data_IF_437674989992
#
_entry.id   IF_437674989992
#
_cell.length_a   1.000
_cell.length_b   1.000
_cell.length_c   1.000
_cell.angle_alpha   90.00
_cell.angle_beta   90.00
_cell.angle_gamma   90.00
#
_symmetry.space_group_name_H-M   'P 1'
#
loop_
_entity.id
_entity.type
_entity.pdbx_description
1 polymer ?
#
# COMPACT_ATOMS: atom_id res chain seq x y z
N UNK A 1 -7.04 13.63 -13.50
CA UNK A 1 -7.43 13.96 -12.25
C UNK A 1 -5.98 13.62 -11.10
N UNK A 2 -5.97 15.17 -10.45
CA UNK A 2 -4.77 15.04 -9.68
C UNK A 2 -4.90 13.62 -8.52
N UNK A 3 -3.68 13.51 -7.92
CA UNK A 3 -3.53 12.05 -7.22
C UNK A 3 -4.43 12.15 -6.10
N UNK A 4 -4.07 13.45 -5.28
CA UNK A 4 -5.27 13.79 -4.31
C UNK A 4 -6.64 13.52 -4.07
N UNK A 5 -7.02 13.96 -5.35
CA UNK A 5 -9.21 13.32 -5.91
C UNK A 5 -9.36 12.27 -6.01
N UNK A 6 -8.37 11.63 -6.71
CA UNK A 6 -8.72 10.14 -7.07
C UNK A 6 -8.73 9.15 -5.64
N UNK A 7 -7.68 9.60 -5.00
CA UNK A 7 -8.00 8.67 -3.89
C UNK A 7 -8.72 8.92 -2.51
N UNK A 8 -8.82 10.07 -2.19
CA UNK A 8 -10.30 10.98 -1.53
C UNK A 8 -11.15 9.83 -2.37
N UNK A 9 -11.54 10.51 -3.69
CA UNK A 9 -12.81 9.69 -3.67
C UNK A 9 -13.04 8.33 -4.13
N UNK A 10 -11.99 7.20 -3.82
CA UNK A 10 -12.00 5.82 -3.47
C UNK A 10 -11.79 5.65 -2.06
N UNK A 11 -11.70 6.40 -1.37
CA UNK A 11 -11.62 6.14 0.39
C UNK A 11 -13.06 6.59 0.85
N UNK A 12 -13.72 7.73 0.20
CA UNK A 12 -14.73 7.77 0.45
C UNK A 12 -15.83 7.03 0.58
N UNK A 13 -15.51 6.44 -0.97
CA UNK A 13 -16.87 5.30 -1.49
C UNK A 13 -16.33 3.86 -1.57
N UNK A 14 -15.45 3.90 -0.15
CA UNK A 14 -15.13 2.62 -0.28
C UNK A 14 -15.65 1.12 -0.63
N UNK A 15 -17.07 1.17 0.07
CA UNK A 15 -17.69 0.12 0.23
C UNK A 15 -18.40 -0.37 -1.80
N UNK A 16 -18.62 1.11 -2.56
CA UNK A 16 -18.70 0.86 -3.68
C UNK A 16 -17.79 0.69 -4.41
N UNK A 17 -16.33 1.06 -4.49
CA UNK A 17 -15.34 0.30 -5.40
C UNK A 17 -14.84 -1.19 -4.79
N UNK A 18 -15.33 -1.17 -3.66
CA UNK A 18 -15.14 -2.78 -3.33
C UNK A 18 -16.79 -4.17 -3.87
N UNK A 19 -17.63 -3.31 -3.86
CA UNK A 19 -18.82 -3.93 -4.96
C UNK A 19 -18.64 -3.60 -6.11
N UNK A 20 -17.89 -2.95 -6.80
CA UNK A 20 -17.37 -2.92 -8.61
C UNK A 20 -16.51 -3.76 -8.71
N UNK A 21 -15.77 -3.91 -7.87
CA UNK A 21 -14.58 -5.20 -8.05
C UNK A 21 -15.14 -6.55 -7.94
N UNK A 22 -15.76 -6.48 -6.33
CA UNK A 22 -16.39 -8.18 -6.29
C UNK A 22 -17.49 -8.70 -7.63
N UNK A 23 -17.79 -7.54 -8.34
CA UNK A 23 -18.87 -7.63 -9.23
C UNK A 23 -18.58 -8.19 -10.60
N UNK A 24 -16.85 -7.79 -10.82
CA UNK A 24 -16.18 -8.55 -11.88
C UNK A 24 -16.28 -9.69 -11.98
N UNK A 25 -16.80 -10.27 -13.75
CA UNK A 25 -16.53 -11.72 -13.29
C UNK A 25 -15.44 -12.63 -13.07
N UNK A 26 -14.15 -12.18 -13.58
CA UNK A 26 -13.09 -12.54 -13.05
C UNK A 26 -12.78 -12.72 -11.59
N UNK A 27 -12.99 -11.28 -11.10
CA UNK A 27 -12.99 -11.80 -9.44
C UNK A 27 -13.96 -12.38 -8.74
N UNK A 28 -15.02 -12.48 -9.32
CA UNK A 28 -16.30 -13.27 -8.23
C UNK A 28 -15.88 -14.79 -8.54
N UNK A 29 -15.52 -14.80 -9.78
CA UNK A 29 -15.00 -16.78 -10.37
C UNK A 29 -13.87 -16.87 -9.33
N UNK A 30 -12.88 -16.31 -9.07
CA UNK A 30 -12.09 -16.41 -8.18
C UNK A 30 -12.27 -16.60 -6.92
N UNK A 31 -13.10 -15.98 -6.59
CA UNK A 31 -13.32 -15.90 -4.84
C UNK A 31 -14.60 -16.96 -4.37
N UNK A 32 -14.94 -17.38 -5.39
CA UNK A 32 -16.00 -18.48 -5.25
C UNK A 32 -14.97 -20.31 -5.43
N UNK A 33 -14.50 -19.85 -6.31
CA UNK A 33 -13.31 -20.95 -6.38
C UNK A 33 -12.24 -21.21 -5.45
N UNK A 34 -11.71 -19.96 -4.58
CA UNK A 34 -11.37 -20.01 -3.43
C UNK A 34 -12.01 -20.29 -1.86
N UNK A 35 -12.98 -19.70 -1.69
CA UNK A 35 -13.76 -19.97 -0.44
C UNK A 35 -14.72 -21.68 -0.88
N UNK A 36 -14.75 -22.19 -1.64
CA UNK A 36 -15.16 -23.86 -1.82
C UNK A 36 -13.46 -24.59 -1.42
N UNK A 37 -12.33 -23.83 -1.94
CA UNK A 37 -11.46 -24.92 -2.25
C UNK A 37 -10.35 -24.96 -0.87
N UNK A 38 -10.24 -23.68 -0.33
CA UNK A 38 -8.93 -23.34 0.36
C UNK A 38 -9.08 -23.86 1.45
N UNK A 39 -10.14 -24.28 2.33
CA UNK A 39 -9.91 -25.29 3.52
C UNK A 39 -9.67 -26.59 3.23
N UNK A 40 -9.25 -26.68 2.03
CA UNK A 40 -9.20 -28.11 1.99
C UNK A 40 -7.69 -29.08 1.93
N UNK A 41 -6.93 -27.15 1.82
CA UNK A 41 -5.37 -27.36 1.41
C UNK A 41 -4.81 -27.58 2.83
N UNK A 42 -4.07 -28.39 3.16
CA UNK A 42 -2.94 -28.83 4.29
C UNK A 42 -1.42 -28.49 4.07
N UNK A 43 -1.50 -28.13 3.03
CA UNK A 43 -0.07 -28.00 2.74
C UNK A 43 0.63 -26.95 2.49
N UNK A 44 1.87 -26.04 1.88
CA UNK A 44 2.76 -25.57 0.62
C UNK A 44 2.18 -26.46 -0.44
N UNK A 45 3.14 -27.53 -0.58
CA UNK A 45 2.73 -28.64 -1.54
C UNK A 45 1.46 -28.29 -2.50
N UNK A 46 -0.04 -28.67 -1.66
CA UNK A 46 -0.94 -28.59 -2.05
C UNK A 46 -1.74 -27.43 -2.73
N UNK A 47 -1.22 -26.53 -1.92
CA UNK A 47 -1.42 -25.10 -2.47
C UNK A 47 -0.51 -24.51 -3.84
N UNK A 48 0.58 -25.38 -3.68
CA UNK A 48 1.51 -24.47 -5.19
C UNK A 48 1.02 -25.57 -6.08
N UNK A 49 0.34 -26.73 -5.86
CA UNK A 49 -0.21 -27.64 -7.00
C UNK A 49 -1.51 -27.35 -7.94
N UNK A 50 -2.39 -26.38 -6.71
CA UNK A 50 -3.12 -25.74 -7.38
C UNK A 50 -2.88 -24.53 -7.90
N UNK A 51 -2.58 -23.65 -9.17
CA UNK A 51 -2.51 -22.43 -9.63
C UNK A 51 -3.55 -21.70 -9.52
N UNK A 52 -4.96 -22.18 -9.27
CA UNK A 52 -5.65 -20.71 -8.66
C UNK A 52 -5.52 -20.30 -7.84
N UNK A 53 -5.26 -21.59 -6.79
CA UNK A 53 -5.84 -20.67 -5.43
C UNK A 53 -4.50 -20.09 -4.92
N UNK A 54 -3.21 -20.62 -5.48
CA UNK A 54 -1.90 -20.24 -5.62
C UNK A 54 -1.62 -19.10 -5.92
N UNK A 55 -2.17 -18.60 -7.58
CA UNK A 55 -2.47 -17.58 -7.78
C UNK A 55 -3.10 -15.95 -6.87
N UNK A 56 -4.71 -16.72 -6.36
CA UNK A 56 -5.08 -16.08 -5.64
C UNK A 56 -4.92 -15.57 -4.24
N UNK A 57 -4.26 -16.55 -3.52
CA UNK A 57 -3.27 -16.34 -2.25
C UNK A 57 -1.96 -14.95 -2.81
N UNK A 58 -1.28 -15.07 -3.89
CA UNK A 58 -0.40 -14.08 -4.22
C UNK A 58 -0.92 -13.20 -4.99
N UNK A 59 -1.43 -12.81 -5.00
CA UNK A 59 -2.71 -11.74 -5.22
C UNK A 59 -3.11 -10.76 -4.39
N UNK A 60 -3.67 -11.66 -3.07
CA UNK A 60 -3.98 -11.18 -2.00
C UNK A 60 -2.76 -10.76 -0.96
N UNK A 61 -1.26 -11.49 -0.88
CA UNK A 61 -0.90 -10.81 -0.35
C UNK A 61 -0.13 -9.53 -1.40
N UNK A 62 -0.35 -9.52 -2.00
CA UNK A 62 0.22 -8.70 -3.10
C UNK A 62 1.86 -8.99 -3.72
N UNK A 63 1.96 -10.39 -3.55
CA UNK A 63 3.33 -10.66 -4.32
C UNK A 63 2.85 -11.25 -5.86
N UNK A 64 2.27 -11.10 -6.56
CA UNK A 64 1.57 -11.32 -7.93
C UNK A 64 2.79 -11.38 -8.63
N UNK A 65 3.82 -10.76 -8.65
CA UNK A 65 5.12 -10.12 -9.09
C UNK A 65 5.54 -11.78 -8.96
N UNK A 66 5.97 -12.46 -7.79
CA UNK A 66 6.79 -13.08 -6.72
C UNK A 66 5.85 -14.72 -7.89
N UNK A 67 5.33 -14.48 -8.88
CA UNK A 67 4.47 -16.21 -8.48
C UNK A 67 5.24 -17.48 -9.33
N UNK A 68 5.91 -16.82 -10.26
CA UNK A 68 7.26 -17.16 -10.64
C UNK A 68 8.23 -18.32 -10.14
N UNK A 69 8.41 -17.29 -8.29
CA UNK A 69 9.37 -17.89 -7.95
C UNK A 69 9.20 -18.95 -6.66
N UNK A 70 8.13 -20.13 -7.55
CA UNK A 70 7.63 -21.06 -6.71
C UNK A 70 8.24 -22.01 -5.46
N UNK A 71 9.58 -22.03 -5.98
CA UNK A 71 10.36 -22.86 -4.95
C UNK A 71 10.93 -21.84 -3.96
N UNK A 72 10.82 -20.77 -3.95
CA UNK A 72 11.16 -19.78 -2.92
C UNK A 72 9.88 -19.52 -1.98
N UNK A 73 8.59 -19.75 -2.24
CA UNK A 73 7.01 -19.40 -1.73
C UNK A 73 7.43 -21.47 -1.41
N UNK A 74 7.07 -21.96 -1.98
CA UNK A 74 7.39 -23.41 -0.79
C UNK A 74 8.31 -23.26 -0.21
N UNK A 75 9.18 -22.73 0.10
CA UNK A 75 10.67 -22.49 1.44
C UNK A 75 9.62 -21.90 2.04
N UNK A 76 9.62 -20.81 2.07
CA UNK A 76 8.58 -20.02 3.10
C UNK A 76 7.80 -20.24 3.66
N UNK A 77 6.81 -21.31 3.19
CA UNK A 77 5.74 -21.92 3.49
C UNK A 77 6.11 -23.06 4.40
N UNK A 78 7.31 -23.65 4.18
CA UNK A 78 7.54 -25.30 4.87
C UNK A 78 8.71 -24.66 5.72
N UNK A 79 9.26 -23.70 5.77
CA UNK A 79 9.91 -23.24 7.05
C UNK A 79 8.75 -22.77 8.07
N UNK A 80 7.89 -21.60 7.96
CA UNK A 80 7.10 -20.76 8.56
C UNK A 80 7.54 -19.89 9.38
N UNK A 81 7.22 -19.15 10.31
CA UNK A 81 7.57 -17.91 11.71
C UNK A 81 7.73 -18.62 12.67
N UNK A 82 7.84 -19.71 13.16
CA UNK A 82 8.77 -19.55 14.93
C UNK A 82 9.69 -19.81 14.43
N UNK A 83 10.57 -20.32 14.03
CA UNK A 83 12.02 -20.36 13.87
C UNK A 83 12.77 -19.15 13.86
N UNK A 84 13.29 -18.61 14.57
CA UNK A 84 14.23 -17.12 14.02
C UNK A 84 14.99 -17.49 12.71
N UNK A 85 15.15 -18.43 12.23
CA UNK A 85 16.07 -18.50 11.42
C UNK A 85 15.41 -18.91 9.74
N UNK A 86 13.64 -19.16 10.18
CA UNK A 86 12.68 -19.36 9.22
C UNK A 86 13.37 -18.02 7.83
N UNK A 87 13.45 -18.65 6.80
CA UNK A 87 13.33 -18.02 5.77
C UNK A 87 12.99 -16.55 5.60
N UNK A 88 11.14 -16.57 5.82
CA UNK A 88 10.26 -15.15 6.45
C UNK A 88 11.13 -14.37 6.97
N UNK A 89 11.46 -14.94 8.31
CA UNK A 89 12.02 -13.90 9.54
C UNK A 89 13.38 -13.43 8.51
N UNK A 90 14.28 -14.05 7.94
CA UNK A 90 14.99 -13.05 7.10
C UNK A 90 14.90 -12.33 5.89
N UNK A 91 13.80 -12.63 5.53
CA UNK A 91 13.35 -11.77 4.20
C UNK A 91 13.16 -10.43 4.56
N UNK A 92 13.66 -8.95 3.62
CA UNK A 92 13.51 -7.79 4.00
C UNK A 92 11.89 -7.84 3.75
N UNK A 93 11.41 -7.98 2.72
CA UNK A 93 10.10 -7.75 2.21
C UNK A 93 9.37 -8.61 3.20
N UNK A 94 8.26 -8.21 4.01
CA UNK A 94 7.47 -8.34 5.32
C UNK A 94 6.32 -9.45 4.77
N UNK A 95 6.14 -9.30 3.65
CA UNK A 95 5.08 -9.75 2.76
C UNK A 95 4.73 -11.24 2.83
N UNK A 96 6.23 -11.88 2.89
CA UNK A 96 6.37 -13.06 2.89
C UNK A 96 6.17 -13.86 4.20
N UNK A 97 6.62 -13.26 4.99
CA UNK A 97 6.59 -13.46 6.48
C UNK A 97 4.91 -13.37 6.53
N UNK A 98 4.14 -12.51 6.49
CA UNK A 98 2.83 -12.04 6.68
C UNK A 98 1.91 -12.81 5.72
N UNK A 99 2.07 -13.75 4.92
CA UNK A 99 1.45 -14.56 3.94
C UNK A 99 2.29 -16.28 5.00
N UNK A 100 3.24 -16.36 5.12
CA UNK A 100 3.55 -17.86 6.31
C UNK A 100 2.52 -17.43 7.55
N UNK A 101 2.48 -16.55 7.75
CA UNK A 101 1.50 -16.45 9.05
C UNK A 101 0.11 -16.74 9.07
N UNK A 102 -0.08 -15.93 8.45
CA UNK A 102 -1.69 -16.51 7.81
C UNK A 102 -1.80 -17.65 7.03
N UNK A 103 -1.01 -18.67 6.50
CA UNK A 103 -1.36 -19.55 5.94
C UNK A 103 -0.72 -20.70 7.17
N UNK A 104 0.11 -20.66 7.95
CA UNK A 104 0.25 -21.44 8.35
C UNK A 104 0.35 -22.78 8.54
N UNK A 105 1.04 -23.05 7.71
CA UNK A 105 1.22 -24.68 7.18
C UNK A 105 2.20 -25.51 7.73
N UNK A 106 3.57 -24.44 8.11
CA UNK A 106 4.06 -25.13 8.95
C UNK A 106 4.11 -25.52 10.61
N UNK A 107 3.36 -24.60 11.13
CA UNK A 107 2.79 -24.78 12.14
C UNK A 107 1.53 -25.19 12.58
N UNK A 108 0.90 -25.41 11.53
CA UNK A 108 -0.67 -26.11 11.90
C UNK A 108 -1.34 -26.66 10.35
N UNK A 109 -0.78 -27.37 9.84
CA UNK A 109 -0.88 -27.67 8.60
C UNK A 109 -2.24 -27.06 7.73
N UNK A 110 -2.39 -25.42 7.42
CA UNK A 110 -3.53 -24.96 7.01
C UNK A 110 -4.64 -24.91 7.92
N UNK A 111 -4.70 -25.12 9.58
CA UNK A 111 -5.76 -24.93 10.32
C UNK A 111 -6.91 -23.83 10.07
N UNK A 112 -6.10 -22.99 10.21
CA UNK A 112 -6.21 -21.36 9.94
C UNK A 112 -7.74 -21.31 8.63
N UNK A 113 -6.61 -22.15 7.76
CA UNK A 113 -7.88 -21.96 6.30
C UNK A 113 -9.05 -22.49 6.45
N UNK A 114 -9.48 -23.27 7.68
CA UNK A 114 -10.87 -23.61 7.56
C UNK A 114 -11.89 -22.86 8.43
N UNK A 115 -11.10 -21.54 8.97
CA UNK A 115 -11.74 -20.44 9.77
C UNK A 115 -12.03 -19.26 8.86
N UNK A 116 -13.75 -19.40 9.02
CA UNK A 116 -14.18 -18.45 7.96
C UNK A 116 -13.67 -17.30 8.09
N UNK A 117 -13.59 -16.54 9.20
CA UNK A 117 -13.50 -15.23 9.50
C UNK A 117 -11.83 -14.89 9.13
N UNK A 118 -10.89 -16.07 8.63
CA UNK A 118 -10.09 -15.85 7.87
C UNK A 118 -9.80 -16.00 6.40
N UNK A 119 -10.76 -17.03 6.12
CA UNK A 119 -10.97 -16.99 4.59
C UNK A 119 -11.79 -16.02 4.04
N UNK A 120 -12.64 -14.79 4.68
CA UNK A 120 -13.09 -13.30 4.52
C UNK A 120 -12.13 -12.48 4.43
N UNK A 121 -10.88 -12.32 5.37
CA UNK A 121 -9.75 -11.77 5.57
C UNK A 121 -8.97 -11.84 4.58
N UNK A 122 -8.60 -12.89 3.86
CA UNK A 122 -8.01 -13.16 2.54
C UNK A 122 -8.47 -12.43 1.37
N UNK A 123 -10.39 -12.61 1.39
CA UNK A 123 -10.96 -12.59 0.12
C UNK A 123 -10.67 -11.22 -0.04
N UNK A 124 -11.25 -10.21 1.64
CA UNK A 124 -11.27 -9.04 1.35
C UNK A 124 -9.73 -8.25 1.36
N UNK A 125 -8.35 -8.87 1.77
CA UNK A 125 -7.57 -8.40 1.20
C UNK A 125 -7.25 -8.67 -0.37
N UNK A 126 -7.74 -9.51 -0.86
CA UNK A 126 -7.69 -9.52 -2.22
C UNK A 126 -8.85 -8.62 -3.14
N UNK A 127 -9.54 -8.39 -2.84
CA UNK A 127 -10.53 -7.04 -3.47
C UNK A 127 -9.93 -6.02 -3.39
N UNK A 128 -9.50 -5.53 -1.82
CA UNK A 128 -8.01 -4.28 -1.45
C UNK A 128 -7.16 -4.26 -2.29
N UNK A 129 -6.70 -5.32 -2.95
CA UNK A 129 -5.47 -5.21 -3.67
C UNK A 129 -5.77 -5.37 -4.93
N UNK A 130 -6.30 -5.63 -5.58
CA UNK A 130 -7.25 -5.27 -7.18
C UNK A 130 -7.78 -4.01 -7.21
N UNK A 131 -8.41 -3.76 -6.08
CA UNK A 131 -8.65 -2.15 -5.90
C UNK A 131 -7.27 -1.29 -6.42
N UNK A 132 -6.26 -1.44 -5.55
CA UNK A 132 -5.06 -1.05 -5.52
C UNK A 132 -4.56 -0.94 -6.89
N UNK A 133 -4.18 -2.78 -7.48
CA UNK A 133 -3.86 -2.40 -8.64
C UNK A 133 -4.65 -1.69 -9.77
N UNK A 134 -5.95 -1.86 -9.82
CA UNK A 134 -7.08 -1.18 -11.03
C UNK A 134 -6.31 0.38 -11.08
N UNK A 135 -6.45 0.90 -9.77
CA UNK A 135 -6.00 2.00 -9.45
C UNK A 135 -4.71 2.45 -10.18
N UNK A 136 -3.51 1.99 -9.53
CA UNK A 136 -2.11 2.18 -10.88
C UNK A 136 -2.71 2.49 -11.81
N UNK A 137 -3.53 1.47 -13.19
CA UNK A 137 -3.94 2.52 -14.49
C UNK A 137 -3.94 3.60 -14.15
N UNK A 138 -4.72 3.91 -13.76
CA UNK A 138 -5.13 5.76 -13.54
C UNK A 138 -3.65 6.78 -13.36
N UNK A 139 -3.38 6.27 -11.69
CA UNK A 139 -2.10 6.90 -11.54
C UNK A 139 -1.70 5.92 -10.21
N UNK A 140 -0.35 5.75 -10.38
CA UNK A 140 0.62 5.23 -9.94
C UNK A 140 0.33 5.19 -8.22
N UNK A 141 0.67 6.80 -7.98
CA UNK A 141 0.62 6.87 -6.79
C UNK A 141 -0.51 6.80 -5.88
N UNK A 142 -1.98 6.62 -6.54
CA UNK A 142 -2.88 6.51 -5.73
C UNK A 142 -2.88 5.00 -5.28
N UNK A 143 -2.24 4.11 -6.01
CA UNK A 143 -1.75 2.59 -5.94
C UNK A 143 -1.05 2.92 -3.94
N UNK A 144 0.22 3.85 -4.34
CA UNK A 144 0.68 3.53 -3.38
C UNK A 144 0.40 4.33 -1.76
N UNK A 145 -0.69 5.17 -2.19
CA UNK A 145 -1.83 5.81 -0.85
C UNK A 145 -2.69 4.74 -0.73
N UNK A 146 -3.58 4.19 -1.26
CA UNK A 146 -4.21 3.42 -0.90
C UNK A 146 -3.50 2.33 -0.46
N UNK A 147 -2.73 1.67 -0.91
CA UNK A 147 -1.39 0.75 0.14
C UNK A 147 -1.07 1.26 1.30
N UNK A 148 -0.84 2.62 1.37
CA UNK A 148 -0.40 3.43 2.88
C UNK A 148 -1.13 2.97 3.97
N UNK A 149 -2.79 3.65 3.22
CA UNK A 149 -3.57 3.44 4.17
C UNK A 149 -4.43 2.42 5.00
N UNK A 150 -4.26 1.16 3.95
CA UNK A 150 -4.18 0.19 4.43
C UNK A 150 -3.47 -0.38 5.59
N UNK A 151 -2.10 -0.49 5.30
CA UNK A 151 -1.25 -0.91 6.06
C UNK A 151 -0.66 0.16 7.10
N UNK A 152 -0.76 1.18 7.15
CA UNK A 152 -0.18 2.01 8.03
C UNK A 152 -0.78 2.34 9.54
N UNK A 153 -1.94 1.70 9.72
CA UNK A 153 -2.44 1.61 11.28
C UNK A 153 -2.00 0.18 11.89
N UNK A 154 -1.20 -0.63 11.12
CA UNK A 154 -0.80 -1.57 11.57
C UNK A 154 0.99 -2.05 11.80
N UNK A 155 1.36 -0.27 11.78
CA UNK A 155 2.47 -0.20 11.78
C UNK A 155 2.95 -0.31 13.17
N UNK A 156 4.30 -0.58 13.99
CA UNK A 156 4.35 0.00 14.85
C UNK A 156 5.73 0.42 15.24
N UNK A 157 6.54 0.86 14.14
CA UNK A 157 7.93 0.96 14.20
C UNK A 157 8.35 1.32 12.65
N UNK A 158 9.09 2.43 12.71
CA UNK A 158 10.03 2.98 11.66
C UNK A 158 10.83 1.81 10.60
N UNK A 159 11.36 0.82 11.31
CA UNK A 159 12.19 -0.28 10.65
C UNK A 159 10.79 -0.89 9.90
N UNK A 160 10.11 -1.33 9.77
CA UNK A 160 8.45 -1.95 9.08
C UNK A 160 8.33 -0.72 7.29
N UNK A 161 8.41 0.51 8.17
CA UNK A 161 8.25 1.42 6.86
C UNK A 161 9.28 1.27 5.95
N UNK A 162 10.69 1.35 6.40
CA UNK A 162 11.72 0.98 6.04
C UNK A 162 11.85 -0.31 4.90
N UNK A 163 11.57 -1.22 5.74
CA UNK A 163 11.62 -2.65 5.22
C UNK A 163 10.53 -2.94 3.87
N UNK A 164 9.83 -1.83 3.47
CA UNK A 164 8.42 -1.99 2.80
C UNK A 164 8.97 -0.62 1.10
N UNK A 165 9.12 -1.62 0.47
CA UNK A 165 9.26 -0.34 -0.65
C UNK A 165 8.27 0.92 -0.80
N UNK A 166 7.01 0.00 -1.13
CA UNK A 166 5.70 1.22 -1.27
C UNK A 166 5.50 2.18 -0.32
N UNK A 167 5.89 1.52 1.25
CA UNK A 167 5.61 2.38 2.14
C UNK A 167 6.81 3.71 2.69
N UNK A 168 7.77 3.37 2.24
CA UNK A 168 9.29 4.17 2.40
C UNK A 168 8.69 5.13 1.27
N UNK A 169 9.04 4.50 0.02
CA UNK A 169 8.94 6.04 -1.08
C UNK A 169 7.07 6.49 -0.88
N UNK A 170 6.31 6.38 -0.31
CA UNK A 170 5.42 7.37 0.52
C UNK A 170 5.85 8.01 1.07
N UNK A 171 6.59 7.53 2.08
CA UNK A 171 7.34 8.56 3.33
C UNK A 171 7.98 9.27 2.94
N UNK A 172 9.15 9.03 2.05
CA UNK A 172 10.04 9.82 1.47
C UNK A 172 9.56 10.75 0.01
N UNK A 173 8.32 10.78 -0.23
CA UNK A 173 7.95 11.50 -1.49
C UNK A 173 6.72 12.62 -0.56
N UNK A 174 6.26 11.96 0.82
CA UNK A 174 5.71 12.69 1.77
C UNK A 174 6.27 14.21 2.61
N UNK A 175 7.61 13.47 2.60
CA UNK A 175 8.86 14.41 3.56
C UNK A 175 9.92 14.77 3.19
N UNK A 176 9.51 14.74 1.59
CA UNK A 176 10.71 15.37 0.28
C UNK A 176 11.79 14.72 0.70
N UNK A 177 12.38 13.18 1.18
CA UNK A 177 13.45 13.06 1.76
C UNK A 177 14.40 12.52 0.11
N UNK A 178 14.96 12.50 -0.52
CA UNK A 178 15.56 12.06 -1.68
C UNK A 178 16.19 10.68 -1.14
N UNK A 179 15.74 9.43 -2.25
CA UNK A 179 15.41 7.93 -2.57
C UNK A 179 17.32 7.60 -2.05
N UNK A 180 18.31 8.22 -2.27
CA UNK A 180 19.94 8.11 -1.83
C UNK A 180 19.93 8.03 -0.85
N UNK A 181 18.33 8.55 0.37
CA UNK A 181 19.22 8.96 2.18
C UNK A 181 18.97 7.38 2.46
N UNK A 182 18.51 6.68 2.04
CA UNK A 182 18.52 4.65 2.42
C UNK A 182 19.55 4.07 2.03
N UNK A 183 20.62 4.44 1.01
CA UNK A 183 21.63 3.99 1.30
C UNK A 183 22.70 4.63 2.46
N UNK A 184 22.33 5.02 3.13
CA UNK A 184 23.23 5.88 4.42
C UNK A 184 22.76 4.62 5.40
N UNK A 185 23.22 5.12 6.48
CA UNK A 185 22.92 5.20 7.98
C UNK A 185 21.47 4.70 8.54
N UNK A 186 20.63 3.78 8.07
CA UNK A 186 19.59 3.45 8.37
C UNK A 186 18.66 4.16 9.55
N UNK A 187 19.55 3.63 10.75
CA UNK A 187 19.89 4.24 12.31
C UNK A 187 19.52 5.68 12.38
N UNK A 188 20.33 6.04 11.90
CA UNK A 188 20.21 7.74 11.88
C UNK A 188 18.72 8.34 11.09
N UNK A 189 18.61 7.50 10.10
CA UNK A 189 17.13 7.95 9.19
C UNK A 189 16.41 7.83 9.80
N UNK A 190 16.09 7.03 10.24
CA UNK A 190 14.39 6.48 11.57
C UNK A 190 14.96 7.30 12.74
N UNK A 191 15.66 7.72 12.98
CA UNK A 191 16.04 8.79 14.62
C UNK A 191 15.28 10.24 14.06
N UNK A 192 16.01 10.52 12.96
CA UNK A 192 15.35 11.46 12.83
C UNK A 192 14.30 11.57 12.17
N UNK A 193 13.39 10.55 11.43
CA UNK A 193 11.88 10.66 11.56
C UNK A 193 11.13 10.34 12.79
N UNK A 194 12.03 9.69 13.74
CA UNK A 194 11.23 9.77 15.15
C UNK A 194 11.11 11.03 16.07
N UNK A 195 12.06 11.80 15.48
CA UNK A 195 11.94 13.31 16.50
C UNK A 195 11.18 14.29 15.68
N UNK A 196 10.20 13.55 14.03
CA UNK A 196 9.52 14.66 13.58
C UNK A 196 8.49 14.44 13.46
N UNK A 197 8.19 13.16 13.43
CA UNK A 197 6.78 12.39 13.28
C UNK A 197 6.57 11.21 13.94
N UNK A 198 5.79 10.91 15.10
CA UNK A 198 5.51 9.91 15.67
C UNK A 198 4.32 8.87 14.85
N UNK A 199 5.35 7.73 15.10
CA UNK A 199 4.36 6.90 13.88
C UNK A 199 3.42 6.47 14.35
N UNK A 200 2.77 6.32 15.93
CA UNK A 200 1.69 5.70 16.65
C UNK A 200 0.22 7.14 15.53
N UNK A 201 1.07 8.25 15.31
CA UNK A 201 -0.17 8.76 14.31
C UNK A 201 -0.66 8.27 13.40
N UNK A 202 -0.04 7.34 12.78
CA UNK A 202 -0.54 6.46 11.65
C UNK A 202 -2.09 5.62 11.60
N UNK A 203 -2.01 5.50 12.77
CA UNK A 203 -3.57 4.68 13.59
C UNK A 203 -4.40 6.05 13.64
N UNK A 204 -4.44 7.30 14.18
CA UNK A 204 -5.34 7.95 13.95
C UNK A 204 -5.83 8.58 12.39
N UNK A 205 -7.14 8.17 11.93
CA UNK A 205 -7.58 8.07 10.65
C UNK A 205 -7.25 9.85 9.60
N UNK A 206 -7.57 10.21 10.51
CA UNK A 206 -7.41 12.06 10.60
C UNK A 206 -6.39 12.61 10.10
N UNK A 207 -4.89 12.47 10.76
CA UNK A 207 -3.34 12.20 11.06
C UNK A 207 -3.22 11.45 9.72
N UNK A 208 -3.66 10.13 9.57
CA UNK A 208 -3.31 9.18 8.50
C UNK A 208 -3.50 10.15 6.66
N UNK A 209 -5.20 10.60 7.02
CA UNK A 209 -5.15 11.38 6.15
C UNK A 209 -4.37 12.50 5.47
N UNK A 210 -4.34 13.82 6.46
CA UNK A 210 -3.35 14.42 6.26
C UNK A 210 -2.16 14.54 5.79
N UNK A 211 -1.44 13.04 6.14
CA UNK A 211 -0.20 12.55 5.62
C UNK A 211 -0.38 12.21 4.03
N UNK A 212 -1.45 11.25 3.83
CA UNK A 212 -1.38 10.95 2.39
C UNK A 212 -1.82 12.06 1.63
N UNK A 213 -2.61 13.43 1.99
CA UNK A 213 -3.01 14.49 1.62
C UNK A 213 -1.52 15.60 0.73
N UNK A 214 -0.89 14.76 1.71
CA UNK A 214 0.41 16.06 1.79
C UNK A 214 1.37 14.67 0.76
N UNK A 215 1.67 13.38 0.77
CA UNK A 215 2.03 12.70 -0.29
C UNK A 215 1.67 13.01 -1.61
N UNK A 216 0.36 13.05 -1.60
CA UNK A 216 -0.43 13.15 -2.89
C UNK A 216 0.38 14.73 -3.62
N UNK A 217 -0.05 15.84 -2.97
CA UNK A 217 0.54 16.83 -3.09
C UNK A 217 2.07 16.72 -4.12
N UNK A 218 2.99 16.36 -2.98
CA UNK A 218 4.14 16.18 -3.22
C UNK A 218 4.61 15.33 -4.25
N UNK A 219 3.95 14.01 -4.45
CA UNK A 219 3.56 13.48 -5.72
C UNK A 219 3.24 14.20 -6.81
N UNK A 220 2.34 14.81 -6.99
CA UNK A 220 2.12 15.54 -8.42
C UNK A 220 2.98 16.67 -8.46
N UNK A 221 3.69 17.68 -7.65
CA UNK A 221 4.58 18.27 -8.20
C UNK A 221 6.05 17.75 -8.18
N UNK A 222 6.47 16.57 -8.26
CA UNK A 222 7.91 15.81 -8.39
C UNK A 222 7.78 15.14 -10.04
N UNK A 223 6.42 14.30 -10.30
CA UNK A 223 5.82 14.03 -11.25
C UNK A 223 5.43 14.86 -12.87
N UNK A 224 5.31 15.96 -12.18
CA UNK A 224 4.31 16.89 -13.14
C UNK A 224 2.87 16.31 -13.30
N UNK A 225 1.98 17.06 -12.05
CA UNK A 225 0.58 16.92 -12.26
C UNK A 225 0.25 16.77 -13.45
N UNK A 226 -0.80 15.80 -13.61
CA UNK A 226 -1.46 15.63 -15.34
C UNK A 226 -1.28 16.58 -16.29
N UNK A 227 -1.09 16.52 -17.57
CA UNK A 227 -0.95 17.44 -18.91
C UNK A 227 -1.88 18.72 -18.59
N UNK A 228 -2.02 19.42 -18.56
CA UNK A 228 -3.27 20.27 -18.27
C UNK A 228 -3.18 21.35 -16.94
N UNK A 229 -2.41 20.78 -15.49
CA UNK A 229 -2.05 21.79 -14.66
C UNK A 229 -0.67 22.26 -14.92
N UNK A 230 -1.00 23.25 -15.53
CA UNK A 230 -0.21 24.73 -15.79
C UNK A 230 0.47 25.49 -14.18
N UNK A 231 0.99 25.09 -13.82
CA UNK A 231 1.80 25.89 -12.69
C UNK A 231 2.18 27.14 -12.73
N UNK A 232 1.17 27.83 -12.49
CA UNK A 232 0.98 29.34 -12.25
C UNK A 232 1.83 29.49 -10.64
N UNK A 233 2.93 29.50 -10.68
CA UNK A 233 3.60 30.14 -8.87
C UNK A 233 2.92 31.23 -8.85
N UNK A 234 2.63 32.23 -8.53
CA UNK A 234 2.46 33.40 -7.66
C UNK A 234 3.93 33.92 -8.31
N UNK A 235 4.12 34.09 -9.77
CA UNK A 235 5.36 35.64 -9.51
C UNK A 235 4.31 37.03 -9.45
N UNK A 236 4.89 37.58 -8.41
CA UNK A 236 4.61 38.85 -7.95
C UNK A 236 4.97 39.90 -8.96
N UNK A 237 4.51 39.89 -10.29
CA UNK A 237 5.00 41.08 -11.17
C UNK A 237 3.94 42.18 -11.43
N UNK A 238 4.85 43.22 -11.76
CA UNK A 238 3.77 44.58 -12.28
C UNK A 238 2.39 43.99 -12.34
N UNK A 239 1.00 44.68 -11.90
CA UNK A 239 -0.49 44.66 -12.44
C UNK A 239 -0.36 45.41 -14.02
N UNK A 240 -0.81 45.07 -14.73
CA UNK A 240 -0.85 44.91 -15.58
C UNK A 240 -2.67 44.68 -16.22
N UNK A 241 -3.35 45.05 -16.24
CA UNK A 241 -5.42 45.69 -16.30
C UNK A 241 -5.45 44.92 -17.68
N UNK A 242 -6.26 43.87 -17.97
CA UNK A 242 -6.93 43.06 -18.77
C UNK A 242 -6.57 42.17 -19.22
N UNK A 243 -7.60 40.79 -18.86
CA UNK A 243 -7.04 39.57 -19.10
C UNK A 243 -8.12 38.43 -17.88
N UNK A 244 -9.11 37.54 -18.33
CA UNK A 244 -9.60 36.21 -16.83
C UNK A 244 -8.49 35.92 -16.68
N UNK A 245 -7.97 35.83 -15.85
CA UNK A 245 -7.12 34.72 -14.88
C UNK A 245 -8.11 33.87 -14.75
N UNK A 246 -8.29 32.77 -15.08
CA UNK A 246 -9.00 31.61 -14.01
C UNK A 246 -7.95 31.55 -13.13
N UNK A 247 -8.01 31.41 -12.04
CA UNK A 247 -7.34 31.28 -10.60
C UNK A 247 -7.82 29.70 -10.34
N UNK A 248 -6.71 29.14 -11.27
CA UNK A 248 -7.07 27.84 -9.82
C UNK A 248 -7.05 27.61 -7.90
N UNK A 249 -7.40 28.16 -7.16
CA UNK A 249 -7.56 28.29 -6.49
C UNK A 249 -6.47 26.59 -5.67
N UNK A 250 -5.50 27.10 -5.26
CA UNK A 250 -5.24 25.36 -4.37
C UNK A 250 -5.67 25.66 -3.42
N UNK A 251 -6.65 25.14 -2.98
CA UNK A 251 -7.25 24.74 -1.43
C UNK A 251 -6.60 25.41 -0.51
N UNK A 252 -6.59 26.91 0.04
CA UNK A 252 -6.01 27.13 1.52
C UNK A 252 -6.08 26.42 2.13
N UNK A 253 -6.62 25.29 2.58
CA UNK A 253 -6.18 24.22 3.57
C UNK A 253 -5.24 23.51 3.58
N UNK A 254 -5.01 23.25 1.94
CA UNK A 254 -3.52 21.95 1.83
C UNK A 254 -2.62 22.98 1.83
N UNK A 255 -2.30 24.11 1.63
CA UNK A 255 -1.09 25.19 1.30
C UNK A 255 -0.90 25.50 2.85
N UNK A 256 -2.22 25.40 3.66
CA UNK A 256 -1.64 26.02 5.66
C UNK A 256 -0.83 24.61 6.18
N UNK A 257 -1.98 23.29 5.48
CA UNK A 257 -1.27 22.13 6.24
C UNK A 257 0.27 21.30 5.60
N UNK A 258 0.37 21.82 4.55
CA UNK A 258 1.75 21.84 3.92
C UNK A 258 3.42 22.97 4.96
N UNK A 259 2.35 24.34 5.55
CA UNK A 259 3.35 24.57 6.25
C UNK A 259 3.19 24.29 7.52
N UNK A 260 2.60 23.52 8.32
CA UNK A 260 2.89 23.30 10.10
C UNK A 260 3.20 21.77 9.57
N UNK A 261 3.83 21.94 8.93
CA UNK A 261 4.74 20.21 8.45
C UNK A 261 6.28 20.02 8.77
N UNK A 262 7.37 19.33 9.60
CA UNK A 262 8.37 19.60 9.54
C UNK A 262 9.18 19.16 8.22
N UNK A 263 9.87 19.95 7.43
CA UNK A 263 10.62 20.18 6.70
C UNK A 263 12.27 19.01 6.88
N UNK A 264 12.37 18.43 6.07
CA UNK A 264 13.74 17.48 5.90
C UNK A 264 14.67 18.13 5.66
#
# INVERSE_FOLDING_TARGET
MSTLQDYRQIVRNQDRYDAMIRSRPDVKRNIAYFEANIGKISSAEELLKDDKLYRFVMVAFDLESQTYARALIRKVLDQGVKDPEALANRMNDAKFKEMATVLSFKETGGATLKEPAIVKAIVDRFVDVSLEVKAEESNPAVRLALYFDRKAPRITNWYQVMADRALQKVVFTALDIPEQSALGDLDRLVDKLKKRFDIADFKDPAKLGKFLDRFSAMYDLKNGGPAGASTNLPYIGPINSRGRSSIIAIDPSITMSLLNFPRF
#
